data_IF_740776054041
#
_entry.id   IF_740776054041
#
_cell.length_a   1.000
_cell.length_b   1.000
_cell.length_c   1.000
_cell.angle_alpha   90.00
_cell.angle_beta   90.00
_cell.angle_gamma   90.00
#
_symmetry.space_group_name_H-M   'P 1'
#
loop_
_entity.id
_entity.type
_entity.pdbx_description
1 polymer ?
#
# COMPACT_ATOMS: atom_id res chain seq x y z
N UNK A 1 8.22 13.68 10.64
CA UNK A 1 7.70 12.36 11.66
C UNK A 1 8.84 11.21 11.91
N UNK A 2 9.02 10.10 12.42
CA UNK A 2 9.82 8.64 11.91
C UNK A 2 8.35 8.02 10.71
N UNK A 3 9.32 7.55 9.54
CA UNK A 3 7.95 6.51 8.51
C UNK A 3 7.79 5.50 9.23
N UNK A 4 6.70 4.90 9.41
CA UNK A 4 6.51 3.66 9.41
C UNK A 4 6.32 2.80 8.45
N UNK A 5 7.67 2.76 7.90
CA UNK A 5 7.86 1.50 7.39
C UNK A 5 7.89 0.40 7.58
N UNK A 6 7.70 -0.47 7.27
CA UNK A 6 7.95 -1.81 7.87
C UNK A 6 9.52 -2.09 7.72
N UNK A 7 9.99 -2.00 8.67
CA UNK A 7 11.89 -2.15 8.45
C UNK A 7 12.31 -3.53 8.76
N UNK A 8 11.97 -4.25 7.35
CA UNK A 8 12.67 -5.09 7.04
C UNK A 8 14.17 -4.60 6.79
N UNK A 9 14.69 -4.73 7.96
CA UNK A 9 16.15 -4.06 8.32
C UNK A 9 16.86 -5.34 7.64
N UNK A 10 17.10 -5.61 6.45
CA UNK A 10 17.98 -7.01 5.72
C UNK A 10 19.41 -6.67 5.10
N UNK A 11 20.30 -6.02 6.15
CA UNK A 11 21.27 -5.69 6.22
C UNK A 11 22.51 -7.01 4.90
N UNK A 12 22.04 -6.87 4.15
CA UNK A 12 22.92 -7.32 2.99
C UNK A 12 24.46 -7.72 2.89
N UNK A 13 25.11 -8.01 3.60
CA UNK A 13 26.70 -7.99 3.52
C UNK A 13 26.61 -8.13 2.34
N UNK A 14 27.24 -7.89 1.13
CA UNK A 14 27.81 -8.27 0.21
C UNK A 14 29.32 -8.27 -0.03
N UNK A 15 30.00 -8.82 0.84
CA UNK A 15 31.61 -8.63 0.96
C UNK A 15 32.05 -8.50 -0.48
N UNK A 16 32.94 -7.98 -0.87
CA UNK A 16 33.78 -7.88 -2.19
C UNK A 16 34.95 -8.98 -1.82
N UNK A 17 34.43 -10.44 -2.49
CA UNK A 17 35.89 -11.19 -2.11
C UNK A 17 36.39 -11.11 -3.69
N UNK A 18 37.45 -10.19 -3.71
CA UNK A 18 38.10 -10.46 -4.99
C UNK A 18 38.98 -11.13 -4.58
N UNK A 19 39.61 -12.39 -5.65
CA UNK A 19 40.58 -13.61 -5.54
C UNK A 19 40.98 -13.31 -7.32
N UNK A 20 42.32 -13.18 -6.98
CA UNK A 20 42.93 -13.30 -8.73
C UNK A 20 43.93 -14.89 -8.69
N UNK A 21 43.18 -15.53 -9.79
CA UNK A 21 44.18 -16.95 -9.90
C UNK A 21 44.73 -17.04 -10.81
N UNK A 22 45.73 -16.70 -11.42
CA UNK A 22 46.72 -16.84 -12.17
C UNK A 22 46.75 -17.70 -13.25
N UNK A 23 46.90 -17.65 -14.35
CA UNK A 23 47.50 -18.55 -15.46
C UNK A 23 48.77 -19.72 -15.71
N UNK A 24 48.72 -20.32 -16.24
CA UNK A 24 49.75 -21.32 -16.89
C UNK A 24 49.61 -22.20 -17.88
N UNK A 25 50.70 -22.65 -18.86
CA UNK A 25 50.29 -23.68 -19.79
C UNK A 25 51.12 -25.00 -20.28
N UNK A 26 50.50 -25.73 -20.92
CA UNK A 26 51.59 -25.89 -22.14
C UNK A 26 51.48 -27.78 -21.94
N UNK A 27 51.63 -28.66 -23.25
CA UNK A 27 51.81 -29.96 -23.40
C UNK A 27 50.71 -30.87 -23.10
N UNK A 28 50.34 -32.02 -24.04
CA UNK A 28 51.49 -32.88 -25.50
C UNK A 28 50.32 -33.04 -26.63
N UNK A 29 50.92 -33.92 -27.62
CA UNK A 29 49.84 -34.19 -28.59
C UNK A 29 50.23 -36.02 -28.70
N UNK A 30 49.74 -36.79 -29.25
CA UNK A 30 49.47 -38.34 -30.01
C UNK A 30 48.72 -37.96 -30.92
N UNK A 31 48.82 -39.06 -31.95
CA UNK A 31 48.17 -39.29 -33.58
C UNK A 31 46.98 -40.39 -33.28
N UNK A 32 45.72 -40.45 -33.80
CA UNK A 32 45.14 -40.68 -35.04
C UNK A 32 45.69 -42.12 -35.69
N UNK A 33 44.29 -42.58 -36.47
CA UNK A 33 43.67 -42.36 -37.13
C UNK A 33 42.32 -43.24 -37.14
N UNK A 34 41.84 -43.72 -38.34
CA UNK A 34 40.95 -43.21 -38.75
C UNK A 34 39.48 -42.70 -39.63
N UNK A 35 39.02 -42.26 -40.58
CA UNK A 35 37.28 -41.86 -40.58
C UNK A 35 36.45 -43.84 -41.32
N UNK A 36 35.23 -43.69 -41.33
CA UNK A 36 34.26 -43.60 -42.03
C UNK A 36 32.71 -43.21 -41.31
N UNK A 37 32.16 -43.42 -42.15
CA UNK A 37 31.29 -41.98 -43.50
C UNK A 37 30.19 -41.27 -43.20
N UNK A 38 29.97 -40.25 -43.19
CA UNK A 38 28.97 -39.29 -42.93
C UNK A 38 27.28 -39.74 -43.46
N UNK A 39 26.30 -39.25 -42.24
CA UNK A 39 25.55 -39.37 -42.20
C UNK A 39 24.81 -37.63 -42.01
N UNK A 40 24.26 -37.03 -43.10
CA UNK A 40 23.47 -35.79 -42.69
C UNK A 40 22.04 -35.92 -41.74
N UNK A 41 22.11 -35.47 -41.42
CA UNK A 41 20.76 -35.07 -40.28
C UNK A 41 20.58 -33.57 -40.58
N UNK A 42 19.24 -33.02 -40.65
CA UNK A 42 19.25 -31.81 -40.86
C UNK A 42 19.16 -31.29 -39.60
N UNK A 43 20.17 -30.41 -39.31
CA UNK A 43 19.70 -28.94 -38.18
C UNK A 43 18.65 -28.30 -38.17
N UNK A 44 17.53 -28.98 -37.79
CA UNK A 44 16.61 -28.02 -37.58
C UNK A 44 17.08 -26.74 -36.36
N UNK A 45 17.86 -25.73 -36.67
CA UNK A 45 17.91 -24.69 -35.81
C UNK A 45 16.82 -23.76 -34.78
N UNK A 46 16.83 -25.04 -33.76
CA UNK A 46 15.92 -24.26 -32.71
C UNK A 46 16.22 -22.63 -32.76
N UNK A 47 14.96 -22.26 -32.89
CA UNK A 47 15.45 -20.43 -32.35
C UNK A 47 16.14 -20.94 -30.90
N UNK A 48 16.95 -19.87 -31.16
CA UNK A 48 17.68 -19.62 -29.66
C UNK A 48 17.02 -18.45 -29.19
N UNK A 49 15.81 -19.09 -27.86
CA UNK A 49 15.16 -18.26 -27.24
C UNK A 49 16.19 -17.33 -26.34
N UNK A 50 16.82 -16.26 -26.49
CA UNK A 50 16.96 -15.08 -26.02
C UNK A 50 16.17 -14.99 -25.09
N UNK A 51 15.81 -15.61 -24.02
CA UNK A 51 15.07 -15.08 -22.62
C UNK A 51 16.19 -13.68 -22.56
N UNK A 52 16.02 -12.55 -22.83
CA UNK A 52 15.99 -11.39 -22.45
C UNK A 52 15.62 -11.56 -20.53
N UNK A 53 16.65 -11.26 -20.06
CA UNK A 53 16.18 -11.26 -18.74
C UNK A 53 15.66 -9.51 -18.50
N UNK A 54 14.66 -9.40 -18.83
CA UNK A 54 13.66 -8.38 -18.70
C UNK A 54 13.17 -8.33 -17.15
N UNK A 55 14.08 -7.45 -16.83
CA UNK A 55 13.89 -7.08 -14.88
C UNK A 55 12.68 -6.66 -15.01
N UNK A 56 11.80 -6.93 -14.17
CA UNK A 56 10.43 -6.91 -14.67
C UNK A 56 9.97 -5.22 -14.49
N UNK A 57 9.14 -4.63 -15.44
CA UNK A 57 8.65 -3.36 -15.05
C UNK A 57 8.71 -2.75 -13.96
N UNK A 58 9.16 -1.87 -13.62
CA UNK A 58 8.33 -1.15 -12.56
C UNK A 58 7.42 -0.73 -11.73
N UNK A 59 6.59 -1.49 -10.93
CA UNK A 59 4.99 -0.96 -10.50
C UNK A 59 5.02 0.14 -10.06
N UNK A 60 4.59 1.30 -11.24
CA UNK A 60 4.27 2.29 -10.29
C UNK A 60 2.51 3.03 -10.80
N UNK A 61 1.67 3.67 -9.39
CA UNK A 61 0.62 3.74 -9.07
C UNK A 61 0.14 4.69 -9.64
N UNK A 62 -0.82 4.80 -10.37
CA UNK A 62 -0.98 6.84 -10.99
C UNK A 62 -2.17 7.29 -10.18
N UNK A 63 -1.29 8.29 -9.25
CA UNK A 63 -2.33 9.06 -8.35
C UNK A 63 -2.72 9.96 -8.94
N UNK A 64 -2.70 10.46 -9.58
CA UNK A 64 -3.91 11.47 -10.43
C UNK A 64 -4.95 11.11 -10.47
N UNK A 65 -5.35 9.48 -10.00
CA UNK A 65 -7.01 9.84 -9.65
C UNK A 65 -7.91 9.70 -8.79
N UNK A 66 -6.61 9.51 -7.63
CA UNK A 66 -7.02 9.75 -5.78
C UNK A 66 -7.54 11.29 -5.76
N UNK A 67 -8.05 11.42 -5.58
CA UNK A 67 -9.44 12.37 -5.06
C UNK A 67 -10.08 12.44 -3.73
N UNK A 68 -10.06 11.40 -2.79
CA UNK A 68 -9.90 11.22 -1.23
C UNK A 68 -9.78 12.75 -0.99
N UNK A 69 -10.85 13.29 -0.07
CA UNK A 69 -10.44 14.53 0.75
C UNK A 69 -10.31 13.18 2.43
N UNK A 70 -10.28 14.40 2.98
CA UNK A 70 -9.85 14.03 4.44
C UNK A 70 -10.52 12.70 5.47
N UNK A 71 -11.81 13.02 4.83
CA UNK A 71 -13.05 12.35 5.51
C UNK A 71 -12.67 10.79 4.99
N UNK A 72 -12.71 10.81 3.46
CA UNK A 72 -12.58 9.51 2.59
C UNK A 72 -11.45 8.75 3.29
N UNK A 73 -10.34 9.29 3.84
CA UNK A 73 -9.47 8.39 4.54
C UNK A 73 -9.42 8.04 5.95
N UNK A 74 -10.10 8.84 6.78
CA UNK A 74 -10.55 8.13 8.25
C UNK A 74 -11.70 7.42 8.20
N UNK A 75 -12.45 7.52 7.03
CA UNK A 75 -13.77 6.71 6.76
C UNK A 75 -12.63 5.16 6.16
N UNK A 76 -12.23 5.35 5.63
CA UNK A 76 -11.82 4.09 5.03
C UNK A 76 -10.99 3.05 5.76
N UNK A 77 -9.97 3.72 6.83
CA UNK A 77 -9.44 3.03 7.78
C UNK A 77 -10.60 2.58 8.78
N UNK A 78 -11.39 3.04 9.65
CA UNK A 78 -12.71 2.27 10.48
C UNK A 78 -13.53 0.97 9.43
N UNK A 79 -13.51 1.61 8.19
CA UNK A 79 -14.43 0.58 7.60
C UNK A 79 -13.95 -0.48 7.18
N UNK A 80 -12.15 -0.80 7.22
CA UNK A 80 -12.00 -1.97 6.52
C UNK A 80 -11.17 -2.63 7.68
N UNK A 81 -11.32 -2.44 8.98
CA UNK A 81 -11.02 -2.78 10.40
C UNK A 81 -12.03 -3.94 10.67
N UNK A 82 -11.94 -4.74 11.10
CA UNK A 82 -12.59 -6.21 11.80
C UNK A 82 -12.98 -5.77 13.27
N UNK A 83 -12.33 -5.06 13.80
CA UNK A 83 -13.11 -4.59 15.19
C UNK A 83 -14.03 -3.64 15.00
N UNK A 84 -14.38 -2.60 13.97
CA UNK A 84 -15.60 -2.25 13.53
C UNK A 84 -16.69 -3.54 12.63
N UNK A 85 -17.54 -3.59 13.57
CA UNK A 85 -19.05 -4.45 13.30
C UNK A 85 -19.89 -4.14 12.89
N UNK A 86 -20.47 -2.75 13.33
CA UNK A 86 -21.96 -2.15 13.33
C UNK A 86 -22.04 -2.05 11.63
N UNK A 87 -23.57 -2.56 11.61
CA UNK A 87 -23.53 -2.83 10.10
C UNK A 87 -23.65 -0.98 9.54
N UNK A 88 -24.69 -0.14 10.53
CA UNK A 88 -25.26 0.88 9.79
C UNK A 88 -23.73 2.06 10.10
N UNK A 89 -23.11 1.81 10.57
CA UNK A 89 -21.95 2.68 10.69
C UNK A 89 -21.03 1.99 9.36
N UNK A 90 -20.80 0.97 9.30
CA UNK A 90 -20.49 0.14 7.93
C UNK A 90 -21.07 1.15 6.62
N UNK A 91 -22.20 0.98 6.62
CA UNK A 91 -23.34 1.56 5.59
C UNK A 91 -22.25 3.20 5.54
N UNK A 92 -22.30 4.28 6.19
CA UNK A 92 -22.30 5.67 6.66
C UNK A 92 -20.49 5.86 6.16
N UNK A 93 -19.75 5.03 6.44
CA UNK A 93 -18.24 4.99 6.48
C UNK A 93 -18.03 4.59 4.80
N UNK A 94 -18.98 3.44 4.03
CA UNK A 94 -18.68 2.88 2.61
C UNK A 94 -19.39 4.07 1.78
N UNK A 95 -20.33 4.72 2.39
CA UNK A 95 -20.68 6.01 1.59
C UNK A 95 -19.62 7.52 1.59
N UNK A 96 -18.84 7.41 2.57
CA UNK A 96 -17.40 8.32 2.81
C UNK A 96 -16.19 7.72 2.34
N UNK A 97 -15.71 6.41 2.39
CA UNK A 97 -14.28 6.21 2.07
C UNK A 97 -14.74 6.05 -0.07
N UNK A 98 -15.78 6.02 -0.28
CA UNK A 98 -16.51 5.56 -1.54
C UNK A 98 -15.82 4.54 -2.03
N UNK A 99 -14.94 3.20 -1.52
CA UNK A 99 -13.69 2.39 -2.02
C UNK A 99 -13.79 1.38 -1.27
N UNK A 100 -14.17 1.27 -0.18
CA UNK A 100 -13.85 0.06 0.46
C UNK A 100 -14.74 -1.36 0.63
N UNK A 101 -16.18 -1.33 -0.20
CA UNK A 101 -17.07 -2.29 -0.91
C UNK A 101 -16.43 -3.57 -1.23
N UNK A 102 -15.05 -3.64 -1.89
CA UNK A 102 -14.51 -4.53 -2.60
C UNK A 102 -12.89 -5.14 -1.86
N UNK A 103 -12.15 -4.36 -1.16
CA UNK A 103 -10.97 -4.48 -0.49
C UNK A 103 -10.95 -5.80 0.57
N UNK A 104 -10.06 -6.38 0.89
CA UNK A 104 -9.63 -6.62 2.19
C UNK A 104 -9.61 -5.80 3.30
N UNK A 105 -9.80 -6.66 4.02
CA UNK A 105 -10.29 -6.03 5.57
C UNK A 105 -8.26 -6.19 5.95
N UNK A 106 -7.48 -5.08 7.08
CA UNK A 106 -6.55 -5.14 7.76
C UNK A 106 -6.11 -5.96 7.75
N UNK A 107 -7.04 -6.91 8.50
CA UNK A 107 -6.68 -8.13 9.23
C UNK A 107 -6.37 -9.22 7.99
N UNK A 108 -7.47 -9.67 7.16
CA UNK A 108 -6.72 -10.17 5.84
C UNK A 108 -5.29 -9.89 4.99
N UNK A 109 -5.45 -8.76 5.00
CA UNK A 109 -4.02 -8.07 4.21
C UNK A 109 -2.99 -8.75 5.21
N UNK A 110 -2.76 -8.17 6.38
CA UNK A 110 -1.77 -8.59 7.66
C UNK A 110 -1.22 -10.51 7.39
N UNK A 111 -2.68 -10.80 7.18
CA UNK A 111 -2.21 -12.14 7.20
C UNK A 111 -1.98 -13.26 5.39
N UNK A 112 -2.25 -12.52 5.14
CA UNK A 112 -2.08 -12.85 3.83
C UNK A 112 -0.46 -12.54 3.53
N UNK A 113 -0.16 -10.86 4.01
CA UNK A 113 1.68 -10.70 4.18
C UNK A 113 2.32 -11.92 5.19
N UNK A 114 2.24 -12.28 5.90
CA UNK A 114 2.43 -12.58 7.29
C UNK A 114 2.82 -14.42 6.96
N UNK A 115 1.84 -14.95 5.64
CA UNK A 115 2.28 -16.16 4.70
C UNK A 115 3.58 -15.88 3.90
N UNK A 116 3.70 -14.80 3.61
CA UNK A 116 4.96 -14.01 2.63
C UNK A 116 6.10 -13.98 3.17
N UNK A 117 5.93 -13.39 4.14
CA UNK A 117 6.95 -12.90 5.54
C UNK A 117 7.94 -14.12 6.43
N UNK A 118 6.85 -14.86 6.29
CA UNK A 118 6.76 -16.11 7.33
C UNK A 118 7.69 -15.58 8.80
N UNK A 119 9.03 -15.97 9.01
CA UNK A 119 9.01 -15.76 10.50
C UNK A 119 10.04 -14.31 10.47
N UNK A 120 10.00 -13.53 9.30
CA UNK A 120 10.33 -11.95 9.38
C UNK A 120 8.59 -11.72 9.21
N UNK A 121 7.82 -11.24 9.51
CA UNK A 121 6.38 -11.18 9.84
C UNK A 121 6.32 -10.79 11.25
N UNK A 122 6.02 -9.05 10.79
CA UNK A 122 5.78 -8.46 12.18
C UNK A 122 4.60 -8.93 13.45
N UNK A 123 4.48 -8.69 14.82
CA UNK A 123 3.06 -8.70 15.25
C UNK A 123 2.19 -8.55 14.57
N UNK A 124 0.93 -9.15 14.40
CA UNK A 124 -0.93 -8.38 13.62
C UNK A 124 -0.68 -7.30 13.91
N UNK A 125 -0.90 -6.91 15.06
CA UNK A 125 -1.28 -5.37 15.91
C UNK A 125 -0.35 -4.62 15.06
N UNK A 126 0.78 -4.64 15.06
CA UNK A 126 2.00 -3.59 14.21
C UNK A 126 1.72 -3.32 12.67
N UNK A 127 1.26 -4.58 12.28
CA UNK A 127 0.84 -4.64 10.25
C UNK A 127 -0.39 -4.41 10.36
N UNK A 128 -1.22 -4.06 11.32
CA UNK A 128 -2.82 -3.36 11.65
C UNK A 128 -2.79 -2.17 11.10
N UNK A 129 -1.73 -1.36 12.43
CA UNK A 129 -1.26 -0.47 12.46
C UNK A 129 -0.72 0.52 11.55
N UNK A 130 0.12 -0.48 10.68
CA UNK A 130 1.06 0.04 9.65
C UNK A 130 0.18 0.50 8.57
N UNK A 131 -0.90 -0.92 8.18
CA UNK A 131 -1.98 -0.73 7.22
C UNK A 131 -2.70 0.73 7.10
N UNK A 132 -3.47 0.85 8.42
CA UNK A 132 -4.55 1.85 8.71
C UNK A 132 -3.46 3.39 8.53
N UNK A 133 -2.13 3.43 9.19
CA UNK A 133 -1.64 4.72 8.47
C UNK A 133 -1.19 4.63 7.07
N UNK A 134 -0.72 4.11 6.58
CA UNK A 134 -0.56 3.55 4.76
C UNK A 134 -2.39 4.17 4.38
N UNK A 135 -3.22 3.65 4.66
CA UNK A 135 -4.15 3.87 3.75
C UNK A 135 -4.76 5.56 3.99
N UNK A 136 -4.16 6.33 5.23
CA UNK A 136 -4.31 7.49 5.28
C UNK A 136 -3.09 8.35 4.82
N UNK A 137 -2.11 8.08 4.79
CA UNK A 137 -1.04 8.52 3.54
C UNK A 137 -1.57 8.61 2.18
N UNK A 138 -1.92 7.75 1.43
CA UNK A 138 -1.93 6.97 -0.12
C UNK A 138 -3.46 7.08 0.02
N UNK A 139 -4.60 7.28 0.43
CA UNK A 139 -5.67 7.44 0.61
C UNK A 139 -6.49 6.16 -0.12
N UNK A 140 -7.92 6.50 0.22
CA UNK A 140 -8.47 4.60 0.04
C UNK A 140 -8.33 4.34 -1.47
N UNK A 141 -8.42 5.15 -2.56
CA UNK A 141 -8.09 4.66 -4.22
C UNK A 141 -6.79 3.99 -4.00
N UNK A 142 -5.51 4.80 -4.06
CA UNK A 142 -4.00 3.84 -4.74
C UNK A 142 -4.03 3.31 -3.57
N UNK A 143 -5.12 2.92 -1.99
CA UNK A 143 -4.69 1.85 -1.16
C UNK A 143 -5.54 0.69 -1.34
N UNK A 144 -6.48 0.81 -2.55
CA UNK A 144 -7.22 -0.42 -3.44
C UNK A 144 -6.10 -1.04 -4.31
N UNK A 145 -5.70 -0.35 -4.71
CA UNK A 145 -4.49 -0.67 -6.17
C UNK A 145 -3.41 -1.56 -4.82
N UNK A 146 -2.99 -0.91 -3.69
CA UNK A 146 -1.77 -1.68 -3.18
C UNK A 146 -2.26 -3.00 -2.16
N UNK A 147 -3.51 -2.80 -2.05
CA UNK A 147 -4.46 -3.99 -1.59
C UNK A 147 -4.42 -5.46 -2.89
N UNK A 148 -4.52 -4.48 -3.59
CA UNK A 148 -4.83 -5.78 -4.71
C UNK A 148 -3.61 -6.38 -5.26
N UNK A 149 -2.50 -5.65 -5.25
CA UNK A 149 -1.39 -5.82 -5.54
C UNK A 149 -0.77 -6.99 -4.57
N UNK A 150 -1.22 -6.69 -3.12
CA UNK A 150 -0.37 -7.49 -2.01
C UNK A 150 -1.24 -8.74 -1.74
N UNK A 151 -2.43 -8.78 -2.61
CA UNK A 151 -3.57 -10.15 -1.99
C UNK A 151 -3.01 -10.87 -3.82
N UNK A 152 -2.25 -10.27 -5.01
CA UNK A 152 -2.24 -11.00 -5.96
C UNK A 152 -0.71 -11.08 -5.87
N UNK A 153 0.08 -11.07 -4.92
CA UNK A 153 1.59 -11.10 -4.59
C UNK A 153 1.39 -12.99 -3.95
N UNK A 154 2.31 -13.72 -4.64
CA UNK A 154 3.38 -14.97 -4.52
C UNK A 154 3.91 -15.43 -4.16
N UNK A 155 4.82 -14.78 -3.40
CA UNK A 155 6.29 -14.53 -3.70
C UNK A 155 6.09 -12.87 -2.64
N UNK A 156 7.93 -13.10 -2.00
CA UNK A 156 8.37 -12.00 -1.02
C UNK A 156 8.86 -10.41 -2.05
N UNK A 157 8.82 -11.24 -3.42
CA UNK A 157 9.73 -10.25 -4.21
C UNK A 157 8.67 -9.38 -4.74
N UNK A 158 7.42 -10.14 -5.22
CA UNK A 158 6.02 -9.36 -5.28
C UNK A 158 5.49 -8.76 -4.68
N UNK A 159 5.72 -9.15 -3.18
CA UNK A 159 5.08 -8.00 -2.01
C UNK A 159 5.97 -7.12 -1.69
N UNK A 160 7.36 -7.03 -1.89
CA UNK A 160 8.17 -5.90 -1.89
C UNK A 160 8.09 -4.98 -2.84
N UNK A 161 8.07 -5.22 -3.85
CA UNK A 161 7.70 -4.41 -5.10
C UNK A 161 5.94 -3.87 -5.20
N UNK A 162 5.19 -4.29 -4.47
CA UNK A 162 3.79 -3.28 -3.77
C UNK A 162 4.18 -2.81 -3.59
N UNK A 163 5.34 -2.54 -1.78
CA UNK A 163 5.37 -1.76 -1.16
C UNK A 163 6.36 -0.47 -1.35
N UNK A 164 7.66 -1.26 -2.27
CA UNK A 164 8.04 0.06 -3.46
C UNK A 164 6.96 0.98 -4.17
N UNK A 165 6.39 0.32 -4.77
CA UNK A 165 5.43 1.07 -5.98
C UNK A 165 4.55 2.47 -4.27
N UNK A 166 4.01 1.61 -3.54
CA UNK A 166 2.92 2.58 -2.38
C UNK A 166 4.17 3.42 -1.66
N UNK A 167 5.42 3.49 -1.63
CA UNK A 167 6.22 4.75 -1.54
C UNK A 167 6.29 5.61 -2.03
N UNK A 168 6.05 5.00 -3.45
CA UNK A 168 6.57 6.13 -4.76
C UNK A 168 5.68 6.92 -4.42
N UNK A 169 3.82 5.94 -4.76
CA UNK A 169 3.07 6.90 -4.26
C UNK A 169 2.75 8.09 -3.75
N UNK A 170 2.91 7.19 -2.46
CA UNK A 170 2.69 8.62 -1.03
C UNK A 170 4.17 9.89 -1.39
N UNK A 171 5.23 9.36 -1.77
CA UNK A 171 6.07 10.44 -2.12
C UNK A 171 5.08 11.41 -3.19
N UNK A 172 4.69 11.22 -4.66
CA UNK A 172 4.01 11.74 -5.13
C UNK A 172 2.79 12.56 -4.95
N UNK A 173 2.35 11.92 -4.01
CA UNK A 173 1.29 13.12 -3.17
C UNK A 173 1.66 13.93 -2.59
N UNK A 174 2.26 13.84 -1.43
CA UNK A 174 3.19 14.75 -0.72
C UNK A 174 3.86 16.29 -1.34
N UNK A 175 4.27 15.72 -2.53
CA UNK A 175 4.64 16.55 -3.35
C UNK A 175 3.16 17.44 -4.32
N UNK A 176 2.58 16.84 -4.67
CA UNK A 176 1.07 17.12 -5.27
C UNK A 176 0.31 17.23 -4.48
N UNK A 177 0.15 18.36 -3.72
CA UNK A 177 -0.58 18.99 -3.00
C UNK A 177 -1.66 19.34 -3.57
N UNK A 178 -3.09 19.06 -3.35
CA UNK A 178 -4.34 18.72 -3.82
C UNK A 178 -5.22 20.05 -3.20
N UNK A 179 -5.42 20.26 -1.91
CA UNK A 179 -5.91 20.58 -0.69
C UNK A 179 -5.85 22.06 -0.66
N UNK A 180 -6.71 22.72 -0.26
CA UNK A 180 -6.79 24.18 0.11
C UNK A 180 -5.80 24.98 1.20
N UNK A 181 -5.19 23.84 1.82
CA UNK A 181 -4.31 24.24 2.89
C UNK A 181 -4.68 24.97 4.10
N UNK A 182 -5.47 23.68 4.78
CA UNK A 182 -6.40 23.90 5.45
C UNK A 182 -5.69 23.91 7.00
N UNK A 183 -5.52 25.24 7.99
CA UNK A 183 -5.08 25.44 8.72
C UNK A 183 -5.26 24.09 10.25
N UNK A 184 -4.57 23.93 11.26
CA UNK A 184 -4.38 22.75 11.61
C UNK A 184 -5.57 22.98 12.90
N UNK A 185 -6.06 23.70 13.28
CA UNK A 185 -6.81 24.20 14.22
C UNK A 185 -8.52 23.90 13.53
N UNK A 186 -8.21 23.96 12.52
CA UNK A 186 -9.65 23.83 11.76
C UNK A 186 -9.44 22.14 11.04
N UNK A 187 -8.37 21.73 11.25
CA UNK A 187 -8.34 19.96 11.03
C UNK A 187 -8.53 19.49 12.31
N UNK A 188 -8.28 20.22 13.30
CA UNK A 188 -8.71 19.41 14.65
C UNK A 188 -9.88 19.40 14.68
N UNK A 189 -10.80 20.54 14.60
CA UNK A 189 -12.02 20.53 14.47
C UNK A 189 -12.96 19.39 13.67
N UNK A 190 -12.22 19.66 12.86
CA UNK A 190 -13.38 18.88 11.57
C UNK A 190 -12.71 16.94 12.06
N UNK A 191 -11.53 16.91 12.18
CA UNK A 191 -11.62 15.86 12.99
C UNK A 191 -12.36 15.17 14.36
N UNK A 192 -12.04 15.81 14.99
CA UNK A 192 -12.75 15.63 16.24
C UNK A 192 -14.38 15.89 16.24
N UNK A 193 -14.92 16.40 15.44
CA UNK A 193 -15.96 16.33 15.29
C UNK A 193 -16.75 15.08 14.19
N UNK A 194 -16.14 14.46 13.25
CA UNK A 194 -15.94 13.07 12.62
C UNK A 194 -16.21 12.05 14.00
N UNK A 195 -14.76 12.01 14.14
CA UNK A 195 -14.63 10.84 15.83
C UNK A 195 -15.55 11.09 16.52
N UNK A 196 -16.33 12.30 17.18
CA UNK A 196 -17.33 12.38 17.92
C UNK A 196 -18.75 11.44 16.94
N UNK A 197 -19.05 12.02 15.68
CA UNK A 197 -20.11 11.21 14.84
C UNK A 197 -20.34 9.61 14.72
N UNK A 198 -18.41 9.55 14.26
CA UNK A 198 -18.58 7.65 14.44
C UNK A 198 -18.84 7.11 15.72
N UNK A 199 -17.89 7.39 16.44
CA UNK A 199 -18.42 7.12 17.87
C UNK A 199 -19.63 6.90 18.58
N UNK A 200 -20.38 8.04 18.25
CA UNK A 200 -21.95 7.53 18.41
C UNK A 200 -22.77 6.83 17.35
N UNK A 201 -22.21 6.70 16.15
CA UNK A 201 -22.91 5.63 15.67
C UNK A 201 -22.58 4.45 15.94
N UNK A 202 -21.16 4.11 16.38
CA UNK A 202 -20.47 2.55 16.62
C UNK A 202 -21.35 2.15 17.89
N UNK A 203 -22.44 3.06 18.83
CA UNK A 203 -22.62 2.32 20.03
C UNK A 203 -21.94 1.47 20.81
N UNK A 204 -21.81 0.51 21.48
CA UNK A 204 -21.16 -0.56 22.36
C UNK A 204 -19.60 -0.78 21.28
N UNK A 205 -19.49 -0.18 20.10
CA UNK A 205 -18.27 -0.09 19.25
C UNK A 205 -17.54 0.62 19.31
N UNK A 206 -17.95 1.98 20.19
CA UNK A 206 -17.58 3.48 20.04
C UNK A 206 -15.70 3.42 20.62
N UNK A 207 -15.11 2.72 21.80
CA UNK A 207 -14.21 2.24 22.29
C UNK A 207 -13.10 2.06 20.73
N UNK A 208 -13.54 0.80 20.05
CA UNK A 208 -12.96 0.70 19.01
C UNK A 208 -12.28 1.41 18.21
N UNK A 209 -13.38 2.36 17.54
CA UNK A 209 -13.54 3.63 16.74
C UNK A 209 -12.75 4.28 17.52
N UNK A 210 -12.70 5.05 18.97
CA UNK A 210 -11.92 5.85 19.52
C UNK A 210 -10.26 5.33 19.43
N UNK A 211 -9.88 4.22 19.40
CA UNK A 211 -8.70 3.57 19.68
C UNK A 211 -8.14 3.79 18.12
N UNK A 212 -8.79 3.40 16.89
CA UNK A 212 -8.39 3.11 15.55
C UNK A 212 -8.04 4.68 15.53
N UNK A 213 -9.25 5.76 15.96
CA UNK A 213 -9.09 7.15 15.34
C UNK A 213 -7.82 7.86 16.04
N UNK A 214 -7.52 7.27 17.33
CA UNK A 214 -6.46 8.01 18.17
C UNK A 214 -4.78 7.15 17.03
N UNK A 215 -4.72 6.57 17.24
CA UNK A 215 -3.93 5.59 16.17
C UNK A 215 -3.31 6.56 14.85
N UNK A 216 -4.17 6.62 14.37
CA UNK A 216 -3.76 7.55 12.85
C UNK A 216 -4.32 9.20 12.68
N UNK A 217 -4.40 9.44 13.97
CA UNK A 217 -5.27 10.97 14.53
C UNK A 217 -3.60 12.19 13.62
N UNK A 218 -2.46 11.65 13.28
CA UNK A 218 -1.74 12.44 13.35
C UNK A 218 -1.40 12.27 12.00
N UNK A 219 -1.81 12.00 11.37
CA UNK A 219 -1.90 11.25 9.72
C UNK A 219 -3.35 12.05 8.99
N UNK A 220 -3.93 12.03 9.26
CA UNK A 220 -5.66 12.82 9.33
C UNK A 220 -5.12 13.76 9.01
N UNK A 221 -4.52 14.66 10.20
CA UNK A 221 -4.40 16.17 10.47
C UNK A 221 -3.08 16.41 9.28
N UNK A 222 -2.66 15.75 9.08
CA UNK A 222 -1.25 15.91 7.85
C UNK A 222 -2.45 15.91 6.63
N UNK A 223 -2.77 14.84 6.32
CA UNK A 223 -3.51 15.02 5.37
C UNK A 223 -4.97 15.83 4.83
N UNK A 224 -5.30 16.30 6.02
CA UNK A 224 -6.09 17.20 6.13
C UNK A 224 -5.34 18.76 5.63
N UNK A 225 -4.82 18.56 6.25
CA UNK A 225 -3.69 20.20 5.70
C UNK A 225 -3.41 20.13 4.40
N UNK A 226 -3.28 19.06 3.84
CA UNK A 226 -2.38 18.86 1.94
C UNK A 226 -3.15 18.99 1.61
N UNK A 227 -4.17 17.93 1.51
CA UNK A 227 -5.17 17.39 0.62
C UNK A 227 -6.93 17.51 1.24
N UNK A 228 -6.64 18.29 2.15
CA UNK A 228 -8.61 18.30 2.60
C UNK A 228 -8.81 20.00 1.76
N UNK A 229 -10.20 19.99 1.37
CA UNK A 229 -10.82 21.13 0.47
C UNK A 229 -11.51 22.15 1.57
N UNK A 230 -11.83 23.33 1.40
CA UNK A 230 -12.56 24.23 2.25
C UNK A 230 -14.14 23.56 2.12
N UNK A 231 -14.58 23.06 0.95
CA UNK A 231 -16.12 23.01 1.04
C UNK A 231 -16.22 21.62 1.54
N UNK A 232 -15.12 20.39 1.29
CA UNK A 232 -15.28 18.87 2.66
C UNK A 232 -15.38 19.55 4.06
N UNK A 233 -14.40 20.38 4.57
CA UNK A 233 -14.46 21.25 5.49
C UNK A 233 -16.09 21.63 6.08
N UNK A 234 -16.41 22.62 5.37
CA UNK A 234 -16.92 23.21 5.83
C UNK A 234 -18.71 22.21 5.60
N UNK A 235 -18.85 21.48 4.84
CA UNK A 235 -20.41 20.44 4.90
C UNK A 235 -20.07 19.90 6.17
N UNK A 236 -18.70 19.12 6.48
CA UNK A 236 -18.79 18.20 7.39
C UNK A 236 -18.69 18.55 8.77
N UNK A 237 -18.68 20.24 8.85
CA UNK A 237 -18.60 20.96 10.36
C UNK A 237 -20.15 21.25 10.11
N UNK A 238 -20.98 21.18 9.35
CA UNK A 238 -22.82 21.13 9.52
C UNK A 238 -23.11 19.85 9.66
N UNK A 239 -22.69 18.67 9.22
CA UNK A 239 -23.46 17.36 9.38
C UNK A 239 -23.63 17.14 11.22
N UNK A 240 -24.82 16.54 11.48
CA UNK A 240 -25.30 16.51 12.96
C UNK A 240 -24.98 15.07 13.35
N UNK A 241 -25.06 13.86 11.74
CA UNK A 241 -24.75 12.42 12.30
C UNK A 241 -23.82 12.28 10.89
N UNK A 242 -23.85 10.98 11.53
CA UNK A 242 -22.51 9.83 9.90
C UNK A 242 -23.55 10.11 8.52
N UNK A 243 -25.17 10.09 8.50
CA UNK A 243 -25.40 9.72 7.28
C UNK A 243 -25.22 11.53 6.58
N UNK A 244 -25.77 12.68 7.45
CA UNK A 244 -25.44 13.52 7.25
C UNK A 244 -24.23 13.64 6.57
N UNK A 245 -23.33 13.44 7.21
CA UNK A 245 -22.22 13.45 6.80
C UNK A 245 -21.39 12.53 5.39
N UNK A 246 -21.82 11.65 5.47
CA UNK A 246 -22.28 10.96 3.84
C UNK A 246 -22.59 11.54 2.79
N UNK A 247 -23.20 12.51 3.11
CA UNK A 247 -23.70 13.35 1.86
C UNK A 247 -23.08 14.81 1.35
N UNK A 248 -21.86 14.71 2.18
CA UNK A 248 -21.00 15.96 1.85
C UNK A 248 -20.25 15.33 0.98
N UNK A 249 -19.98 14.17 0.00
CA UNK A 249 -19.63 14.22 -1.16
C UNK A 249 -20.47 14.86 -2.19
N UNK A 250 -21.51 15.06 -2.05
CA UNK A 250 -22.55 15.50 -2.80
C UNK A 250 -22.29 16.82 -3.72
N UNK A 251 -21.37 17.89 -3.00
CA UNK A 251 -21.33 19.03 -3.22
C UNK A 251 -19.51 19.06 -3.48
N UNK A 252 -18.82 18.33 -3.50
CA UNK A 252 -17.60 18.42 -3.82
C UNK A 252 -17.14 17.16 -5.28
N UNK A 253 -18.35 17.52 -5.95
CA UNK A 253 -18.05 16.30 -7.57
C UNK A 253 -18.88 17.17 -7.79
#
# INVERSE_FOLDING_TARGET
MRTAAILVSISLALACGADAGKAAPGGEKKAEAPKAPEVKAPEVKAPETKTADAEPAALHLDVSHDKSGVLARAASTLETSEAVTSPALKEHLAELSHHAEKGPTNEALCAHMAKLLADKAPPKVDCIHALEHQRVHVGPEIFAEVAQCVTEAQTLEALLRCEDAEKEAERELHVKKRGSGIEAETCTKLFTHFEKLAMADAGDQAKAVEEILEEVRGDILEACAEQGTRAEVECALNAKDMKELGACQSSLM
#
